data_IF_683531288662
#
_entry.id   IF_683531288662
#
_cell.length_a   1.000
_cell.length_b   1.000
_cell.length_c   1.000
_cell.angle_alpha   90.00
_cell.angle_beta   90.00
_cell.angle_gamma   90.00
#
_symmetry.space_group_name_H-M   'P 1'
#
loop_
_entity.id
_entity.type
_entity.pdbx_description
1 polymer ?
#
# COMPACT_ATOMS: atom_id res chain seq x y z
N UNK A 1 -10.78 -10.29 -24.43
CA UNK A 1 -9.80 -9.43 -24.25
C UNK A 1 -10.38 -8.29 -23.31
N UNK A 2 -9.72 -7.23 -22.89
CA UNK A 2 -10.22 -6.44 -21.52
C UNK A 2 -11.44 -5.74 -22.21
N UNK A 3 -12.44 -5.21 -21.67
CA UNK A 3 -13.38 -4.19 -22.23
C UNK A 3 -13.00 -3.01 -21.94
N UNK A 4 -13.13 -1.63 -22.41
CA UNK A 4 -12.34 0.07 -22.37
C UNK A 4 -12.96 -0.03 -21.08
N UNK A 5 -13.98 -0.19 -20.59
CA UNK A 5 -14.13 0.50 -19.19
C UNK A 5 -13.16 -0.21 -17.99
N UNK A 6 -13.36 -1.96 -17.91
CA UNK A 6 -11.98 -2.40 -17.42
C UNK A 6 -10.70 -1.99 -17.51
N UNK A 7 -10.44 -1.96 -18.57
CA UNK A 7 -9.14 -1.39 -19.02
C UNK A 7 -8.85 0.08 -18.15
N UNK A 8 -9.89 0.60 -18.73
CA UNK A 8 -9.88 2.19 -17.73
C UNK A 8 -9.93 2.00 -16.21
N UNK A 9 -10.47 1.50 -15.40
CA UNK A 9 -11.01 0.94 -14.15
C UNK A 9 -9.29 0.76 -13.83
N UNK A 10 -8.80 -0.66 -14.28
CA UNK A 10 -7.41 -0.69 -14.11
C UNK A 10 -6.30 -0.11 -14.27
N UNK A 11 -5.85 1.03 -15.33
CA UNK A 11 -5.05 1.54 -15.20
C UNK A 11 -5.50 2.68 -14.07
N UNK A 12 -6.78 3.07 -13.63
CA UNK A 12 -6.94 4.08 -12.79
C UNK A 12 -6.04 3.39 -11.30
N UNK A 13 -6.29 2.60 -11.25
CA UNK A 13 -5.88 1.39 -9.76
C UNK A 13 -3.96 1.71 -9.92
N UNK A 14 -4.10 1.73 -11.04
CA UNK A 14 -2.20 1.59 -11.90
C UNK A 14 -1.71 3.28 -11.43
N UNK A 15 -2.65 4.33 -11.52
CA UNK A 15 -2.44 5.42 -10.61
C UNK A 15 -2.33 6.04 -9.10
N UNK A 16 -3.15 4.96 -8.80
CA UNK A 16 -3.17 4.73 -7.12
C UNK A 16 -2.30 4.47 -6.37
N UNK A 17 -1.51 3.10 -6.80
CA UNK A 17 -0.99 2.18 -6.26
C UNK A 17 0.35 3.34 -6.51
N UNK A 18 0.88 3.51 -7.69
CA UNK A 18 1.78 4.54 -8.29
C UNK A 18 1.97 5.75 -7.50
N UNK A 19 0.74 6.34 -6.96
CA UNK A 19 0.88 7.32 -5.91
C UNK A 19 1.27 7.05 -4.45
N UNK A 20 0.62 5.78 -4.14
CA UNK A 20 0.65 5.12 -2.42
C UNK A 20 2.20 5.01 -2.46
N UNK A 21 2.93 4.43 -3.40
CA UNK A 21 4.30 4.08 -3.27
C UNK A 21 4.98 5.47 -3.11
N UNK A 22 4.71 6.71 -4.00
CA UNK A 22 5.15 7.62 -3.69
C UNK A 22 5.22 8.48 -2.24
N UNK A 23 3.66 8.59 -2.03
CA UNK A 23 3.28 9.53 -0.54
C UNK A 23 4.30 8.51 0.57
N UNK A 24 4.25 7.09 0.33
CA UNK A 24 4.94 6.40 1.71
C UNK A 24 6.57 6.54 1.15
N UNK A 25 7.36 6.56 0.13
CA UNK A 25 8.54 7.46 -0.07
C UNK A 25 8.82 8.32 0.15
N UNK A 26 8.16 9.11 0.58
CA UNK A 26 7.72 10.71 0.71
C UNK A 26 7.77 10.92 2.58
N UNK A 27 7.06 9.99 2.98
CA UNK A 27 7.01 9.82 4.55
C UNK A 27 8.06 9.38 5.58
N UNK A 28 8.22 8.16 5.01
CA UNK A 28 10.15 7.61 5.07
C UNK A 28 11.14 8.65 4.78
N UNK A 29 10.97 9.25 3.74
CA UNK A 29 12.32 10.01 4.17
C UNK A 29 11.77 11.42 5.18
N UNK A 30 10.56 11.81 5.51
CA UNK A 30 10.53 12.51 6.67
C UNK A 30 10.66 11.58 7.74
N UNK A 31 10.33 10.85 7.92
CA UNK A 31 10.73 9.86 9.30
C UNK A 31 12.37 9.88 9.94
N UNK A 32 13.26 9.25 8.23
CA UNK A 32 14.70 9.47 8.49
C UNK A 32 14.96 10.69 8.80
N UNK A 33 14.74 11.95 8.15
CA UNK A 33 15.02 13.46 8.88
C UNK A 33 14.80 13.49 10.20
N UNK A 34 14.02 12.97 11.14
CA UNK A 34 13.71 12.92 12.50
C UNK A 34 14.27 11.99 13.38
N UNK A 35 15.25 11.10 13.11
CA UNK A 35 15.82 10.12 13.92
C UNK A 35 14.90 9.07 13.82
N UNK A 36 13.69 8.76 13.51
CA UNK A 36 12.70 7.49 13.15
C UNK A 36 13.33 6.39 12.23
N UNK A 37 14.19 5.68 12.95
CA UNK A 37 14.77 4.78 11.55
C UNK A 37 14.29 3.74 11.29
N UNK A 38 13.23 3.41 12.63
CA UNK A 38 12.31 1.77 12.39
C UNK A 38 11.15 2.68 11.89
N UNK A 39 10.47 3.42 11.58
CA UNK A 39 9.79 4.38 11.25
C UNK A 39 9.87 4.23 9.59
N UNK A 40 11.42 4.75 9.28
CA UNK A 40 11.53 4.95 8.00
C UNK A 40 11.49 3.69 6.95
N UNK A 41 12.37 2.64 7.25
CA UNK A 41 12.35 1.62 7.13
C UNK A 41 11.49 0.57 6.79
N UNK A 42 10.05 1.00 7.85
CA UNK A 42 8.73 0.01 7.66
C UNK A 42 7.73 1.04 6.33
N UNK A 43 7.96 2.37 6.60
CA UNK A 43 7.66 3.05 5.32
C UNK A 43 8.07 2.57 3.72
N UNK A 44 9.74 2.50 3.96
CA UNK A 44 10.44 2.25 2.36
C UNK A 44 9.70 1.22 1.95
N UNK A 45 9.87 0.08 3.03
CA UNK A 45 9.02 -1.15 3.01
C UNK A 45 7.88 -1.48 1.71
N UNK A 46 6.79 -0.24 2.62
CA UNK A 46 5.75 -0.48 1.90
C UNK A 46 5.53 0.52 0.40
N UNK A 47 6.76 0.83 0.90
CA UNK A 47 6.48 1.57 -0.86
C UNK A 47 6.83 0.77 -1.97
N UNK A 48 8.10 0.03 -1.39
CA UNK A 48 7.94 -1.39 -2.23
C UNK A 48 7.79 -2.12 -2.32
N UNK A 49 6.25 -1.94 -1.66
CA UNK A 49 4.82 -3.17 -1.98
C UNK A 49 3.81 -2.56 -2.93
N UNK A 50 3.51 -1.32 -2.25
CA UNK A 50 2.78 -0.32 -3.35
C UNK A 50 2.91 -0.62 -4.60
N UNK A 51 4.56 -0.54 -5.19
CA UNK A 51 5.31 -0.55 -6.47
C UNK A 51 5.32 -1.54 -6.94
N UNK A 52 5.06 -3.18 -5.97
CA UNK A 52 4.86 -4.04 -6.37
C UNK A 52 3.41 -4.14 -6.83
N UNK A 53 2.11 -3.66 -6.26
CA UNK A 53 1.19 -3.88 -6.50
C UNK A 53 0.85 -3.59 -8.04
N UNK A 54 1.12 -2.14 -8.07
CA UNK A 54 1.47 -1.05 -9.26
C UNK A 54 1.75 -2.18 -10.45
N UNK A 55 2.90 -2.76 -10.46
CA UNK A 55 3.44 -3.74 -11.61
C UNK A 55 2.58 -5.09 -11.56
N UNK A 56 2.23 -5.41 -10.80
CA UNK A 56 0.72 -6.82 -10.71
C UNK A 56 -0.34 -6.54 -11.57
N UNK A 57 -0.77 -5.39 -11.43
CA UNK A 57 -1.59 -4.44 -12.40
C UNK A 57 -0.81 -4.80 -14.03
N UNK A 58 -0.09 -3.56 -14.10
CA UNK A 58 0.57 -3.61 -15.35
C UNK A 58 0.80 -4.91 -15.87
N UNK A 59 1.04 -6.20 -15.85
CA UNK A 59 1.69 -7.24 -15.84
C UNK A 59 0.16 -7.71 -16.12
N UNK A 60 -0.78 -8.42 -15.09
CA UNK A 60 -2.36 -8.10 -15.46
C UNK A 60 -3.12 -7.60 -16.71
N UNK A 61 -2.52 -6.08 -16.92
CA UNK A 61 -3.71 -5.56 -18.35
C UNK A 61 -3.02 -5.89 -19.17
N UNK A 62 -1.35 -5.93 -19.68
CA UNK A 62 -1.02 -6.59 -21.03
C UNK A 62 -1.35 -8.15 -21.27
N UNK A 63 -1.24 -8.66 -20.07
CA UNK A 63 -1.76 -10.36 -20.05
C UNK A 63 -2.92 -10.37 -20.92
N UNK A 64 -3.93 -9.35 -20.30
CA UNK A 64 -5.51 -9.68 -21.05
C UNK A 64 -5.46 -8.94 -22.07
N UNK A 65 -4.66 -8.57 -22.84
CA UNK A 65 -4.37 -7.83 -24.47
C UNK A 65 -4.91 -6.37 -24.47
N UNK A 66 -4.63 -6.00 -23.25
CA UNK A 66 -5.03 -4.63 -22.97
C UNK A 66 -3.84 -3.71 -23.06
N UNK A 67 -4.03 -2.46 -22.92
CA UNK A 67 -2.70 -1.77 -22.77
C UNK A 67 -2.61 -0.83 -21.59
N UNK A 68 -1.50 -1.09 -20.56
CA UNK A 68 -1.30 -0.56 -19.22
C UNK A 68 -0.78 0.80 -19.52
N UNK A 69 -0.79 1.80 -18.64
CA UNK A 69 -0.58 3.48 -19.04
C UNK A 69 0.17 3.48 -17.77
N UNK A 70 1.28 3.72 -17.90
CA UNK A 70 2.08 4.29 -16.61
C UNK A 70 1.57 6.12 -16.60
N UNK A 71 1.44 6.11 -15.47
CA UNK A 71 0.65 7.95 -15.35
C UNK A 71 1.92 8.48 -14.74
N UNK A 72 1.64 10.05 -14.88
CA UNK A 72 2.31 11.51 -14.12
C UNK A 72 1.87 10.83 -13.02
N UNK A 73 3.10 11.51 -12.03
CA UNK A 73 2.77 11.24 -10.74
C UNK A 73 2.40 13.11 -9.99
N UNK A 74 1.90 13.56 -9.59
CA UNK A 74 1.67 14.63 -8.43
C UNK A 74 3.11 14.63 -7.62
N UNK A 75 3.80 15.25 -7.07
CA UNK A 75 4.49 15.45 -5.94
C UNK A 75 3.47 15.36 -4.66
N UNK A 76 4.04 14.31 -4.05
CA UNK A 76 3.00 13.97 -2.61
C UNK A 76 3.75 15.08 -1.75
N UNK A 77 2.54 15.02 -0.40
CA UNK A 77 3.03 16.06 0.82
C UNK A 77 4.11 15.35 1.03
N UNK A 78 4.84 16.28 1.80
CA UNK A 78 6.48 16.02 2.35
C UNK A 78 5.86 16.76 4.07
N UNK A 79 4.99 17.65 4.32
CA UNK A 79 4.90 18.25 5.51
C UNK A 79 4.13 17.19 6.60
N UNK A 80 4.70 17.10 7.73
CA UNK A 80 4.27 15.88 8.59
C UNK A 80 4.71 16.62 10.21
N UNK A 81 3.34 16.67 11.02
CA UNK A 81 3.52 17.42 12.34
C UNK A 81 4.55 15.92 13.34
N UNK A 82 3.72 15.01 13.12
CA UNK A 82 4.30 14.09 14.17
C UNK A 82 4.49 12.48 13.49
N UNK A 83 4.58 11.31 14.17
CA UNK A 83 4.60 10.33 13.73
C UNK A 83 3.28 9.61 13.28
N UNK A 84 2.55 10.08 14.33
CA UNK A 84 0.97 10.11 14.33
C UNK A 84 0.32 10.46 13.65
N UNK A 85 0.87 11.79 12.74
CA UNK A 85 0.10 12.06 11.27
C UNK A 85 0.50 11.23 10.60
N UNK A 86 1.13 11.05 10.14
CA UNK A 86 1.95 9.60 9.46
C UNK A 86 1.38 8.47 9.38
N UNK A 87 0.95 8.04 10.60
CA UNK A 87 0.11 6.85 10.48
C UNK A 87 -1.39 6.72 10.12
N UNK A 88 -1.91 8.22 10.89
CA UNK A 88 -2.92 9.01 10.13
C UNK A 88 -3.28 9.03 8.71
N UNK A 89 -2.32 9.50 7.93
CA UNK A 89 -2.29 9.87 6.86
C UNK A 89 -2.08 8.45 6.16
N UNK A 90 -1.24 7.69 6.29
CA UNK A 90 -1.17 6.10 5.87
C UNK A 90 -2.76 5.56 6.19
N UNK A 91 -3.37 5.27 6.57
CA UNK A 91 -4.57 4.88 7.21
C UNK A 91 -5.78 5.50 5.63
N UNK A 92 -5.55 7.02 6.05
CA UNK A 92 -6.30 7.56 4.99
C UNK A 92 -6.14 7.13 3.49
N UNK A 93 -4.94 7.24 3.09
CA UNK A 93 -4.46 6.18 1.86
C UNK A 93 -5.07 4.96 1.56
N UNK A 94 -4.73 3.92 2.34
CA UNK A 94 -5.75 2.78 2.60
C UNK A 94 -6.93 2.33 2.20
N UNK A 95 -7.61 3.32 3.47
CA UNK A 95 -9.13 3.85 3.21
C UNK A 95 -9.44 4.40 1.49
N UNK A 96 -8.58 4.75 0.94
CA UNK A 96 -8.98 5.29 -0.56
C UNK A 96 -8.88 4.24 -1.16
N UNK A 97 -7.36 3.56 -1.39
CA UNK A 97 -7.42 2.45 -1.64
C UNK A 97 -8.14 1.24 -2.00
N UNK A 98 -8.83 1.20 -1.31
CA UNK A 98 -9.94 0.63 -0.65
C UNK A 98 -10.87 0.94 -1.51
N UNK A 99 -11.59 1.71 -1.43
CA UNK A 99 -12.96 2.54 -2.01
C UNK A 99 -12.71 2.39 -3.81
N UNK A 100 -11.53 2.49 -4.11
CA UNK A 100 -11.01 2.63 -5.75
C UNK A 100 -10.65 1.15 -5.93
N UNK A 101 -10.33 0.46 -5.47
CA UNK A 101 -9.91 -1.58 -5.52
C UNK A 101 -11.80 -2.00 -5.96
N UNK A 102 -12.73 -1.59 -4.57
CA UNK A 102 -14.27 -1.76 -4.52
C UNK A 102 -14.65 -1.77 -6.20
N UNK A 103 -14.37 0.18 -6.32
CA UNK A 103 -14.60 0.47 -7.54
C UNK A 103 -14.21 -0.48 -9.22
N UNK A 104 -13.35 -0.41 -9.16
CA UNK A 104 -12.68 -1.99 -10.08
C UNK A 104 -13.77 -3.14 -10.07
N UNK A 105 -13.73 -3.83 -8.85
CA UNK A 105 -14.67 -4.53 -8.50
C UNK A 105 -15.80 -4.90 -9.32
N UNK A 106 -16.82 -3.42 -8.53
CA UNK A 106 -18.22 -3.61 -9.06
C UNK A 106 -18.48 -3.51 -10.48
N UNK A 107 -17.18 -2.81 -11.39
CA UNK A 107 -16.94 -2.58 -12.91
C UNK A 107 -16.58 -3.79 -13.04
N UNK A 108 -16.27 -4.64 -13.34
CA UNK A 108 -15.87 -6.33 -12.84
C UNK A 108 -17.29 -7.44 -13.62
N UNK A 109 -18.30 -7.28 -12.08
CA UNK A 109 -19.26 -7.54 -12.04
C UNK A 109 -20.23 -7.09 -12.47
N UNK A 110 -20.52 -5.84 -12.92
CA UNK A 110 -21.13 -4.89 -14.36
C UNK A 110 -20.97 -5.56 -15.62
N UNK A 111 -19.92 -5.70 -16.28
CA UNK A 111 -19.29 -5.78 -17.31
C UNK A 111 -19.16 -7.38 -17.80
N UNK A 112 -19.37 -8.09 -16.25
CA UNK A 112 -19.42 -9.75 -16.40
C UNK A 112 -18.13 -10.26 -16.42
N UNK A 113 -16.94 -9.40 -16.44
CA UNK A 113 -15.34 -10.15 -16.17
C UNK A 113 -14.98 -10.33 -15.02
N UNK A 114 -15.81 -11.77 -15.05
CA UNK A 114 -15.21 -12.63 -13.57
C UNK A 114 -13.94 -12.87 -13.88
N UNK A 115 -12.78 -13.05 -15.16
CA UNK A 115 -11.78 -13.57 -14.81
C UNK A 115 -10.92 -12.05 -13.87
N UNK A 116 -11.14 -10.65 -14.46
CA UNK A 116 -10.51 -10.02 -13.75
C UNK A 116 -11.07 -9.58 -12.51
N UNK A 117 -12.59 -9.79 -12.34
CA UNK A 117 -12.78 -9.90 -10.54
C UNK A 117 -12.05 -11.14 -9.83
N UNK A 118 -11.74 -12.06 -10.46
CA UNK A 118 -10.77 -12.90 -9.70
C UNK A 118 -9.72 -12.91 -9.14
N UNK A 119 -8.94 -12.13 -10.64
CA UNK A 119 -7.73 -11.11 -9.90
C UNK A 119 -7.70 -10.14 -8.83
N UNK A 120 -8.98 -9.03 -8.96
CA UNK A 120 -9.11 -8.55 -7.94
C UNK A 120 -9.18 -8.79 -6.76
N UNK A 121 -9.63 -9.89 -6.41
CA UNK A 121 -9.66 -10.37 -5.10
C UNK A 121 -8.81 -10.68 -4.11
N UNK A 122 -7.49 -10.61 -4.69
CA UNK A 122 -6.12 -10.76 -4.07
C UNK A 122 -6.15 -8.73 -3.82
N UNK A 123 -6.24 -8.55 -4.19
CA UNK A 123 -6.18 -6.86 -3.67
C UNK A 123 -7.58 -6.10 -2.73
N UNK A 124 -8.35 -7.05 -2.66
CA UNK A 124 -9.34 -6.70 -2.05
C UNK A 124 -8.92 -7.78 -0.59
N UNK A 125 -8.31 -8.78 -0.44
CA UNK A 125 -7.66 -9.15 0.65
C UNK A 125 -6.95 -8.65 1.35
N UNK A 126 -5.50 -8.11 0.79
CA UNK A 126 -4.18 -6.81 0.77
C UNK A 126 -4.86 -6.24 1.52
N UNK A 127 -6.31 -5.25 1.23
CA UNK A 127 -6.66 -3.75 2.00
C UNK A 127 -7.01 -4.15 3.36
N UNK A 128 -7.95 -5.92 3.84
CA UNK A 128 -8.18 -5.79 4.98
C UNK A 128 -6.81 -5.64 5.89
N UNK A 129 -5.64 -6.49 5.31
CA UNK A 129 -4.19 -6.51 6.21
C UNK A 129 -4.15 -5.23 6.51
N UNK A 130 -3.71 -4.34 5.54
CA UNK A 130 -3.19 -2.59 5.18
C UNK A 130 -3.92 -1.66 6.59
N UNK A 131 -5.45 -2.11 6.10
CA UNK A 131 -5.92 -1.05 6.87
C UNK A 131 -6.05 -1.59 8.62
N UNK A 132 -5.98 -2.66 8.66
CA UNK A 132 -6.17 -3.69 10.19
C UNK A 132 -4.23 -2.78 10.79
N UNK A 133 -3.54 -3.59 9.47
CA UNK A 133 -2.31 -2.95 10.55
C UNK A 133 -1.72 -1.22 10.66
N UNK A 134 -2.67 0.04 9.92
CA UNK A 134 -2.63 1.03 9.83
C UNK A 134 -3.15 1.37 11.36
N UNK A 135 -4.26 0.45 11.35
CA UNK A 135 -5.33 0.75 13.01
C UNK A 135 -4.62 0.27 13.85
N UNK A 136 -3.78 -0.81 13.89
CA UNK A 136 -2.93 -1.21 14.92
C UNK A 136 -2.21 -0.56 15.39
N UNK A 137 -1.72 0.06 14.60
CA UNK A 137 -0.01 1.08 15.01
C UNK A 137 -0.77 2.37 15.10
N UNK A 138 -1.43 3.19 14.68
CA UNK A 138 -2.57 4.21 15.25
C UNK A 138 -2.51 3.89 16.93
N UNK A 139 -3.84 2.77 17.24
CA UNK A 139 -3.52 2.17 18.46
C UNK A 139 -2.81 2.02 19.52
N UNK A 140 -1.21 2.00 19.17
CA UNK A 140 -0.32 1.68 19.54
C UNK A 140 0.36 3.26 19.75
N UNK A 141 0.55 3.98 19.13
CA UNK A 141 0.41 5.74 19.13
C UNK A 141 -0.37 6.10 20.49
N UNK A 142 -1.36 5.80 20.42
CA UNK A 142 -2.29 6.71 21.33
C UNK A 142 -2.13 5.97 22.98
N UNK A 143 -1.73 4.84 22.97
CA UNK A 143 -1.36 4.30 24.15
C UNK A 143 -0.41 5.31 24.70
N UNK A 144 0.52 4.95 24.21
CA UNK A 144 2.22 5.76 23.95
C UNK A 144 1.84 7.12 24.42
N UNK A 145 0.76 8.17 23.87
CA UNK A 145 0.37 9.76 24.10
C UNK A 145 2.24 10.49 23.81
N UNK A 146 2.72 11.04 25.18
CA UNK A 146 4.24 11.22 24.45
C UNK A 146 5.20 10.81 25.29
N UNK A 147 4.98 9.83 25.61
CA UNK A 147 6.07 9.03 26.00
C UNK A 147 7.25 8.86 25.31
N UNK A 148 8.10 10.03 25.81
CA UNK A 148 9.73 9.56 24.53
C UNK A 148 10.09 7.90 24.61
N UNK A 149 10.16 7.06 25.86
CA UNK A 149 10.36 6.10 25.67
C UNK A 149 9.52 4.82 24.94
N UNK A 150 8.50 5.09 24.93
CA UNK A 150 7.23 4.23 24.48
C UNK A 150 7.78 4.90 23.20
N UNK A 151 7.70 5.88 22.70
CA UNK A 151 8.14 5.82 21.08
C UNK A 151 9.29 5.64 20.59
N UNK A 152 10.25 5.61 21.60
CA UNK A 152 11.24 5.15 21.29
C UNK A 152 11.33 3.99 20.49
N UNK A 153 10.69 2.80 21.93
CA UNK A 153 10.51 1.28 21.59
C UNK A 153 9.43 0.86 20.34
N UNK A 154 8.44 1.56 20.14
CA UNK A 154 7.76 1.81 19.08
C UNK A 154 8.37 1.67 17.80
N UNK A 155 9.50 2.77 17.65
CA UNK A 155 10.35 2.91 16.30
C UNK A 155 10.86 1.78 15.98
N UNK A 156 11.54 1.31 17.22
CA UNK A 156 12.27 -0.01 16.96
C UNK A 156 11.48 -1.21 16.61
N UNK A 157 10.78 -1.32 17.44
CA UNK A 157 9.98 -2.89 16.76
C UNK A 157 9.46 -2.86 15.56
N UNK A 158 9.20 -1.19 14.67
CA UNK A 158 8.52 -1.28 13.63
C UNK A 158 10.36 -1.55 12.53
N UNK A 159 11.44 -1.75 13.21
CA UNK A 159 12.37 -2.28 12.39
C UNK A 159 12.43 -3.46 12.56
N UNK A 160 12.45 -4.07 13.43
CA UNK A 160 11.68 -5.54 13.62
C UNK A 160 10.85 -6.06 12.69
N UNK A 161 9.44 -5.25 12.32
CA UNK A 161 8.35 -5.55 11.09
C UNK A 161 9.00 -5.38 9.45
N UNK A 162 10.01 -4.56 9.34
CA UNK A 162 10.76 -4.46 8.20
C UNK A 162 11.57 -5.50 7.51
N UNK A 163 12.26 -6.09 8.39
CA UNK A 163 13.18 -7.16 8.25
C UNK A 163 12.85 -8.24 7.54
N UNK A 164 13.40 -8.89 6.43
CA UNK A 164 12.78 -9.99 5.84
C UNK A 164 12.57 -11.26 6.78
N UNK A 165 11.38 -11.67 6.28
CA UNK A 165 11.38 -12.76 7.90
C UNK A 165 12.02 -13.60 7.11
N UNK A 166 13.27 -14.60 8.29
CA UNK A 166 13.86 -15.05 8.58
C UNK A 166 13.38 -16.75 8.14
N UNK A 167 13.63 -16.76 6.96
CA UNK A 167 13.59 -18.06 5.77
C UNK A 167 13.00 -18.93 6.31
N UNK A 168 11.46 -19.05 6.35
CA UNK A 168 10.36 -19.89 6.65
C UNK A 168 10.38 -20.88 5.03
N UNK A 169 11.59 -21.52 4.81
CA UNK A 169 11.20 -22.00 3.34
C UNK A 169 10.04 -22.81 3.33
N UNK A 170 9.31 -22.39 2.68
CA UNK A 170 8.07 -23.55 2.12
C UNK A 170 8.69 -24.61 0.97
N UNK A 171 8.73 -26.05 1.52
CA UNK A 171 9.58 -26.80 0.97
C UNK A 171 8.21 -26.94 0.23
N UNK A 172 8.56 -26.95 -1.64
CA UNK A 172 7.83 -27.44 -2.60
C UNK A 172 7.46 -29.16 -2.33
N UNK A 173 6.29 -29.33 -1.67
CA UNK A 173 5.83 -30.78 -1.74
C UNK A 173 6.00 -31.39 -2.92
N UNK A 174 6.64 -32.56 -3.88
CA UNK A 174 7.00 -33.57 -4.60
C UNK A 174 5.53 -33.71 -5.08
#
# INVERSE_FOLDING_TARGET
MLSKKIEAALNGQVAIEAASSQAYLAMASWAENQGLSGTAAFLYKHSDEERMHMLKLVKFINERGGKAVIPALKQPGTNFKSITDIFQALLYHETKVTQEINGVVDTCLKEKDYTTHNFMQWYVGEQIEEEALARTLIDKLNLIGNDKGGLYLFDRDLQGMSAPAAGGGYKKGA
#
